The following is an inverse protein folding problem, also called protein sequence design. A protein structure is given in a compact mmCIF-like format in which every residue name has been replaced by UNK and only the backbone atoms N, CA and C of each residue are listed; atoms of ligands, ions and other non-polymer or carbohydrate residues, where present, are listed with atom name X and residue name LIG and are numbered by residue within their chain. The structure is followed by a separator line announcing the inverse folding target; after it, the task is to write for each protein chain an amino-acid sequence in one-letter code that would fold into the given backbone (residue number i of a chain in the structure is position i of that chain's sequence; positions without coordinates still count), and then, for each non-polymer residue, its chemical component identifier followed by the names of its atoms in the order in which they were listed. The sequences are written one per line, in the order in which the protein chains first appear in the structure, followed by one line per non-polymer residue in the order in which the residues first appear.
data_IF_691247463517
#
_entry.id   IF_691247463517
#
_cell.length_a   1.000
_cell.length_b   1.000
_cell.length_c   1.000
_cell.angle_alpha   90.00
_cell.angle_beta   90.00
_cell.angle_gamma   90.00
#
_symmetry.space_group_name_H-M   'P 1'
#
loop_
_entity.id
_entity.type
_entity.pdbx_description
1 polymer ?
#
# COMPACT_ATOMS: atom_id res chain seq x y z
N UNK A 1 -12.74 13.76 -16.50
CA UNK A 1 -12.47 15.24 -16.86
C UNK A 1 -11.11 15.56 -16.88
N UNK A 2 -11.00 16.44 -18.36
CA UNK A 2 -9.48 17.17 -18.79
C UNK A 2 -9.76 17.94 -17.86
N UNK A 3 -8.01 17.83 -17.01
CA UNK A 3 -7.80 18.91 -16.35
C UNK A 3 -7.11 19.97 -17.26
N UNK A 4 -7.60 20.95 -16.71
CA UNK A 4 -6.94 22.43 -17.42
C UNK A 4 -5.98 22.79 -16.65
N UNK A 5 -4.97 22.63 -17.05
CA UNK A 5 -3.52 23.30 -16.60
C UNK A 5 -3.24 25.19 -17.19
N UNK A 6 -3.36 25.60 -16.55
CA UNK A 6 -2.90 27.25 -17.20
C UNK A 6 -1.54 27.35 -17.08
N UNK A 7 -0.45 27.59 -18.15
CA UNK A 7 0.85 27.87 -18.06
C UNK A 7 1.31 29.27 -18.61
N UNK A 8 2.00 29.89 -17.57
CA UNK A 8 1.90 31.41 -18.09
C UNK A 8 2.64 31.63 -19.26
N UNK A 9 2.34 32.75 -20.24
CA UNK A 9 3.19 32.89 -21.16
C UNK A 9 4.66 33.70 -20.55
N UNK A 10 5.60 33.16 -21.25
CA UNK A 10 7.18 33.45 -20.45
C UNK A 10 7.21 34.56 -21.06
N UNK A 11 6.30 35.50 -22.15
CA UNK A 11 6.66 36.84 -22.64
C UNK A 11 5.79 38.71 -22.57
N UNK A 12 4.88 38.22 -21.49
CA UNK A 12 4.15 39.09 -20.92
C UNK A 12 4.42 39.48 -19.29
N UNK A 13 4.59 40.58 -18.85
CA UNK A 13 4.72 41.63 -17.49
C UNK A 13 3.11 41.11 -17.01
N UNK A 14 2.01 40.75 -18.12
CA UNK A 14 0.56 40.60 -17.33
C UNK A 14 0.63 38.81 -17.79
N UNK A 15 0.66 38.04 -17.03
CA UNK A 15 0.22 36.95 -16.42
C UNK A 15 -1.07 36.58 -17.77
N UNK A 16 -1.29 36.42 -18.67
CA UNK A 16 -2.01 35.81 -20.00
C UNK A 16 -1.83 34.45 -19.53
N UNK A 17 -2.73 33.32 -19.23
CA UNK A 17 -2.50 31.94 -19.09
C UNK A 17 -2.46 31.46 -20.48
N UNK A 18 -1.73 30.67 -20.67
CA UNK A 18 -2.13 29.26 -21.85
C UNK A 18 -2.58 28.32 -21.17
N UNK A 19 -4.10 28.12 -21.88
CA UNK A 19 -5.38 26.89 -21.23
C UNK A 19 -4.99 26.13 -22.09
N UNK A 20 -4.10 24.81 -21.37
CA UNK A 20 -4.18 23.89 -22.29
C UNK A 20 -5.33 22.46 -21.32
N UNK A 21 -5.80 21.84 -21.94
CA UNK A 21 -6.12 21.00 -21.56
C UNK A 21 -5.72 19.41 -21.60
N UNK A 22 -4.83 19.08 -20.78
CA UNK A 22 -4.17 17.75 -20.65
C UNK A 22 -4.86 16.67 -20.85
N UNK A 23 -4.86 15.28 -21.64
CA UNK A 23 -5.43 14.13 -21.63
C UNK A 23 -4.90 13.68 -20.44
N UNK A 24 -6.27 13.01 -19.80
CA UNK A 24 -6.55 12.43 -18.30
C UNK A 24 -5.09 12.31 -18.19
N UNK A 25 -4.79 12.67 -16.86
CA UNK A 25 -3.33 12.57 -15.93
C UNK A 25 -4.65 12.00 -14.97
N UNK A 26 -4.91 10.75 -14.58
CA UNK A 26 -5.61 10.02 -13.98
C UNK A 26 -4.48 10.01 -12.62
N UNK A 27 -5.15 9.94 -11.31
CA UNK A 27 -6.44 10.76 -10.99
C UNK A 27 -6.41 11.87 -10.26
N UNK A 28 -7.43 13.03 -10.50
CA UNK A 28 -8.22 14.11 -10.46
C UNK A 28 -7.75 14.24 -8.50
N UNK A 29 -7.21 14.96 -7.64
CA UNK A 29 -6.80 15.41 -6.79
C UNK A 29 -7.90 14.93 -5.43
N UNK A 30 -9.55 15.82 -5.92
CA UNK A 30 -10.63 15.32 -5.75
C UNK A 30 -11.26 13.98 -5.42
N UNK A 31 -11.12 12.80 -6.62
CA UNK A 31 -11.04 11.37 -6.67
C UNK A 31 -10.07 10.87 -5.99
N UNK A 32 -9.08 11.01 -5.75
CA UNK A 32 -8.50 10.66 -4.86
C UNK A 32 -8.43 10.60 -3.79
N UNK A 33 -8.79 11.87 -3.44
CA UNK A 33 -8.98 12.29 -1.61
C UNK A 33 -10.45 11.42 -1.36
N UNK A 34 -11.83 11.39 -2.38
CA UNK A 34 -12.88 10.48 -2.26
C UNK A 34 -12.58 9.08 -1.98
N UNK A 35 -11.54 8.34 -2.96
CA UNK A 35 -10.65 7.23 -2.87
C UNK A 35 -9.84 6.88 -1.34
N UNK A 36 -9.67 7.85 -0.83
CA UNK A 36 -8.86 7.58 0.41
C UNK A 36 -10.27 7.38 1.25
N UNK A 37 -11.29 7.42 1.45
CA UNK A 37 -12.07 7.35 2.70
C UNK A 37 -12.85 5.98 2.38
N UNK A 38 -13.11 5.77 1.36
CA UNK A 38 -13.19 4.18 1.05
C UNK A 38 -12.60 3.40 1.94
N UNK A 39 -11.10 3.49 2.41
CA UNK A 39 -10.14 2.82 3.04
C UNK A 39 -10.85 2.58 4.31
N UNK A 40 -11.70 3.38 5.21
CA UNK A 40 -11.86 3.34 6.43
C UNK A 40 -13.22 2.31 6.41
N UNK A 41 -13.70 1.40 4.86
CA UNK A 41 -14.62 0.76 4.95
C UNK A 41 -13.88 -0.48 4.19
N UNK A 42 -12.45 -0.48 4.49
CA UNK A 42 -11.73 -1.33 3.37
C UNK A 42 -11.85 -2.42 3.53
N UNK A 43 -12.61 -2.87 4.91
CA UNK A 43 -13.00 -4.56 5.05
C UNK A 43 -13.78 -5.37 3.85
N UNK A 44 -14.81 -3.79 3.51
CA UNK A 44 -15.79 -4.34 2.80
C UNK A 44 -15.45 -4.22 0.91
N UNK A 45 -14.81 -2.82 0.47
CA UNK A 45 -14.25 -2.89 -0.60
C UNK A 45 -13.32 -4.06 -1.02
N UNK A 46 -12.45 -4.19 -0.32
CA UNK A 46 -11.13 -5.29 -0.63
C UNK A 46 -11.48 -6.58 -0.05
N UNK A 47 -12.78 -7.37 -0.45
CA UNK A 47 -13.10 -8.75 0.34
C UNK A 47 -11.85 -9.55 -0.04
N UNK A 48 -11.03 -9.46 -1.63
CA UNK A 48 -9.90 -10.34 -1.10
C UNK A 48 -9.07 -10.67 0.07
N UNK A 49 -8.91 -9.25 0.36
CA UNK A 49 -7.66 -8.80 1.46
C UNK A 49 -8.61 -9.56 2.64
N UNK A 50 -9.67 -9.41 2.83
CA UNK A 50 -10.57 -9.52 4.02
C UNK A 50 -11.06 -11.45 3.88
N UNK A 51 -11.46 -12.01 3.36
CA UNK A 51 -11.28 -13.25 2.78
C UNK A 51 -9.84 -14.39 3.19
N UNK A 52 -8.54 -13.28 2.95
CA UNK A 52 -7.33 -13.81 3.01
C UNK A 52 -7.04 -14.13 4.24
N UNK A 53 -7.32 -12.78 5.43
CA UNK A 53 -7.65 -12.62 6.93
C UNK A 53 -8.50 -13.68 7.69
N UNK A 54 -9.84 -13.67 7.30
CA UNK A 54 -10.80 -14.39 7.70
C UNK A 54 -10.12 -16.36 6.96
N UNK A 55 -8.89 -16.53 6.37
CA UNK A 55 -8.30 -17.92 6.36
C UNK A 55 -7.52 -17.59 7.31
N UNK A 56 -6.49 -16.71 7.66
CA UNK A 56 -5.77 -16.51 8.52
C UNK A 56 -5.87 -16.57 10.06
N UNK A 57 -7.05 -16.07 10.10
CA UNK A 57 -8.03 -15.83 11.38
C UNK A 57 -8.79 -17.29 11.77
N UNK A 58 -9.17 -18.14 11.07
CA UNK A 58 -9.37 -18.92 10.67
C UNK A 58 -8.68 -19.83 11.52
N UNK A 59 -7.46 -20.07 11.20
CA UNK A 59 -6.00 -20.89 11.45
C UNK A 59 -5.31 -20.28 13.10
N UNK A 60 -5.29 -18.83 13.17
CA UNK A 60 -5.41 -18.58 14.37
C UNK A 60 -6.48 -19.18 15.61
N UNK A 61 -7.93 -18.82 15.76
CA UNK A 61 -8.71 -19.49 16.22
C UNK A 61 -8.92 -20.79 16.51
N UNK A 62 -8.46 -21.44 15.04
CA UNK A 62 -8.30 -23.02 15.64
C UNK A 62 -7.17 -23.55 16.47
N UNK A 63 -6.09 -23.26 15.98
CA UNK A 63 -4.98 -23.54 17.19
C UNK A 63 -4.75 -23.32 17.97
N UNK A 64 -5.62 -21.76 18.37
CA UNK A 64 -5.43 -21.20 19.97
C UNK A 64 -6.63 -22.18 20.82
N UNK A 65 -7.98 -22.73 20.13
CA UNK A 65 -8.51 -23.65 21.09
C UNK A 65 -8.10 -25.20 20.92
N UNK A 66 -7.57 -25.76 20.40
CA UNK A 66 -7.11 -26.98 20.01
C UNK A 66 -5.75 -27.04 20.63
N UNK A 67 -4.94 -26.31 21.07
CA UNK A 67 -3.68 -26.23 21.57
C UNK A 67 -3.45 -25.65 22.43
N UNK A 68 -2.80 -26.47 23.65
CA UNK A 68 -2.69 -25.68 25.33
C UNK A 68 -1.27 -25.26 25.37
N UNK A 69 -0.33 -25.50 24.37
CA UNK A 69 0.97 -25.11 24.85
C UNK A 69 1.48 -24.03 24.11
N UNK A 70 3.15 -23.90 24.43
CA UNK A 70 3.33 -22.08 23.98
C UNK A 70 2.97 -21.87 22.74
N UNK A 71 2.73 -22.94 21.73
CA UNK A 71 2.22 -22.23 20.32
C UNK A 71 0.48 -22.06 20.28
N UNK A 72 -0.12 -21.60 21.09
CA UNK A 72 -1.09 -21.02 21.82
C UNK A 72 -1.24 -19.63 21.63
N UNK A 73 -0.09 -19.42 22.26
CA UNK A 73 0.55 -17.96 22.20
C UNK A 73 1.36 -17.47 21.05
N UNK A 74 2.02 -17.99 20.68
CA UNK A 74 2.68 -17.70 19.50
C UNK A 74 1.57 -17.71 18.26
N UNK A 75 0.75 -18.46 17.89
CA UNK A 75 -0.28 -18.29 16.76
C UNK A 75 -1.09 -16.80 16.80
N UNK A 76 -0.75 -16.08 18.01
CA UNK A 76 -1.61 -15.01 17.89
C UNK A 76 -0.71 -13.53 17.22
N UNK A 77 0.90 -14.39 17.62
CA UNK A 77 1.76 -13.08 16.45
C UNK A 77 1.72 -13.37 14.58
N UNK A 78 0.67 -14.76 14.09
CA UNK A 78 0.53 -14.83 12.95
C UNK A 78 0.10 -13.25 12.14
N UNK A 79 -0.86 -13.09 12.26
CA UNK A 79 -1.89 -11.98 11.89
C UNK A 79 -0.47 -10.79 11.57
N UNK A 80 -0.19 -10.36 13.07
CA UNK A 80 0.78 -9.00 13.40
C UNK A 80 2.03 -9.37 12.05
N UNK A 81 2.45 -10.63 12.17
CA UNK A 81 3.76 -10.52 11.17
C UNK A 81 3.65 -10.81 10.17
N UNK A 82 1.74 -11.13 9.45
CA UNK A 82 1.70 -11.07 8.32
C UNK A 82 1.51 -9.76 7.69
N UNK A 83 0.95 -8.71 8.56
CA UNK A 83 0.71 -7.59 8.23
C UNK A 83 2.44 -6.83 8.18
N UNK A 84 3.41 -7.41 8.67
CA UNK A 84 4.64 -6.78 8.66
C UNK A 84 5.34 -7.41 7.15
N UNK A 85 4.89 -8.70 7.26
CA UNK A 85 5.77 -8.99 5.67
C UNK A 85 4.97 -8.22 3.96
N UNK A 86 3.47 -8.45 4.70
CA UNK A 86 2.92 -7.80 3.35
C UNK A 86 3.53 -6.19 3.31
N UNK A 87 3.12 -5.60 3.85
CA UNK A 87 4.06 -3.68 4.28
C UNK A 87 5.34 -3.80 3.71
N UNK A 88 6.32 -4.84 4.27
CA UNK A 88 7.61 -4.64 3.45
C UNK A 88 7.89 -5.38 2.13
N UNK A 89 6.76 -6.04 1.77
CA UNK A 89 6.80 -6.65 0.13
C UNK A 89 6.60 -5.21 -0.34
N UNK A 90 5.04 -4.53 -0.26
CA UNK A 90 4.02 -3.59 -0.95
C UNK A 90 4.75 -2.44 -0.74
N UNK A 91 5.34 -1.59 -0.01
CA UNK A 91 5.30 -0.51 0.71
C UNK A 91 6.67 -0.14 -0.48
N UNK A 92 6.40 1.13 -0.95
CA UNK A 92 7.32 2.32 -1.64
C UNK A 92 8.93 2.19 -1.39
N UNK A 93 9.49 1.71 -2.33
CA UNK A 93 11.23 1.73 -2.26
C UNK A 93 11.77 3.08 -2.45
N UNK A 94 11.68 4.02 -2.28
CA UNK A 94 12.10 5.66 -2.35
C UNK A 94 11.79 6.22 -1.82
N UNK A 95 11.93 6.45 -0.55
CA UNK A 95 11.83 6.81 0.89
C UNK A 95 12.91 7.97 1.14
N UNK A 96 12.77 9.26 1.60
CA UNK A 96 13.87 9.97 2.40
C UNK A 96 13.96 9.15 3.93
N UNK A 97 15.48 9.74 4.11
CA UNK A 97 15.66 8.78 5.21
C UNK A 97 14.66 9.31 6.41
N UNK A 98 13.82 10.41 6.52
CA UNK A 98 12.93 11.22 7.79
C UNK A 98 11.83 10.19 7.36
N UNK A 99 10.92 9.92 6.21
CA UNK A 99 10.06 8.59 5.78
C UNK A 99 10.60 7.35 6.22
N UNK A 100 11.92 6.96 5.80
CA UNK A 100 12.30 5.81 6.25
C UNK A 100 12.08 5.41 7.88
N UNK A 101 12.53 6.11 8.94
CA UNK A 101 11.99 6.26 10.04
C UNK A 101 10.71 6.79 10.12
N UNK A 102 10.07 7.11 10.16
CA UNK A 102 7.98 7.16 9.92
C UNK A 102 7.66 5.91 9.50
N UNK A 103 7.86 5.29 8.40
CA UNK A 103 7.40 3.78 8.02
C UNK A 103 7.68 3.03 9.00
N UNK A 104 8.88 3.01 9.68
CA UNK A 104 9.46 2.01 10.24
C UNK A 104 8.17 2.06 12.10
N UNK A 105 8.23 3.14 12.44
CA UNK A 105 7.52 3.36 13.13
C UNK A 105 6.11 3.04 13.00
N UNK A 106 5.13 3.93 11.78
CA UNK A 106 3.89 3.53 11.95
C UNK A 106 3.88 1.53 11.20
N UNK A 107 5.14 0.97 10.61
CA UNK A 107 4.96 -0.45 10.77
C UNK A 107 5.09 -1.16 12.48
N UNK A 108 5.59 -0.77 12.90
CA UNK A 108 5.90 -0.95 14.32
C UNK A 108 4.40 -1.17 15.23
N UNK A 109 3.64 0.29 15.00
CA UNK A 109 2.36 0.85 15.72
C UNK A 109 1.43 -0.35 14.98
N UNK A 110 1.59 -0.91 13.87
CA UNK A 110 0.13 -1.82 13.11
C UNK A 110 0.58 -2.89 13.91
N UNK A 111 1.74 -3.30 13.63
CA UNK A 111 1.80 -4.63 14.10
C UNK A 111 1.61 -4.63 15.83
N UNK A 112 1.93 -3.73 16.65
CA UNK A 112 1.35 -3.71 18.25
C UNK A 112 -0.20 -3.43 18.12
N UNK A 113 -0.85 -2.77 17.75
CA UNK A 113 -2.25 -2.25 17.62
C UNK A 113 -2.89 -3.86 16.92
N UNK A 114 -2.47 -4.63 16.33
CA UNK A 114 -2.95 -5.90 15.45
C UNK A 114 -2.80 -7.14 16.49
N UNK A 115 -1.58 -6.92 17.27
CA UNK A 115 -1.32 -7.54 18.44
C UNK A 115 -2.22 -7.46 19.70
N UNK A 116 -2.25 -6.27 19.80
CA UNK A 116 -3.67 -6.01 21.21
C UNK A 116 -4.74 -6.19 20.63
N UNK A 117 -5.43 -6.18 19.68
CA UNK A 117 -6.92 -7.11 19.05
C UNK A 117 -6.90 -8.03 19.04
N UNK A 118 -6.04 -8.96 19.00
CA UNK A 118 -5.81 -10.12 19.00
C UNK A 118 -5.79 -11.13 20.41
N UNK A 119 -5.15 -9.94 21.62
CA UNK A 119 -5.15 -10.33 22.73
C UNK A 119 -6.51 -9.73 22.92
N UNK A 120 -7.32 -8.84 22.65
CA UNK A 120 -8.37 -8.13 23.27
C UNK A 120 -9.60 -9.40 23.16
N UNK A 121 -9.31 -10.17 21.54
CA UNK A 121 -10.27 -10.77 21.02
C UNK A 121 -10.09 -12.51 21.70
N UNK A 122 -9.10 -12.80 22.16
CA UNK A 122 -9.23 -13.71 22.36
C UNK A 122 -8.88 -14.01 24.02
N UNK A 123 -8.60 -13.18 25.02
CA UNK A 123 -8.68 -12.94 26.31
C UNK A 123 -9.70 -11.95 26.78
N UNK A 124 -10.19 -10.69 26.19
CA UNK A 124 -11.01 -10.34 27.20
C UNK A 124 -12.04 -9.85 26.25
N UNK A 125 -12.52 -10.55 25.35
CA UNK A 125 -13.72 -10.55 24.59
C UNK A 125 -14.95 -11.43 25.42
N UNK A 126 -13.98 -12.86 25.61
CA UNK A 126 -15.14 -14.03 25.96
C UNK A 126 -15.40 -13.90 27.78
N UNK A 127 -14.16 -12.81 28.25
CA UNK A 127 -15.18 -12.39 29.53
C UNK A 127 -16.00 -11.30 30.03
N UNK A 128 -16.26 -10.37 28.59
CA UNK A 128 -16.61 -8.95 28.77
C UNK A 128 -18.00 -8.90 28.03
N UNK A 129 -18.03 -10.20 27.14
CA UNK A 129 -19.32 -9.97 25.83
C UNK A 129 -20.06 -10.74 25.92
N UNK A 130 -20.84 -12.11 27.36
CA UNK A 130 -21.11 -12.97 26.84
C UNK A 130 -22.43 -12.63 26.58
N UNK A 131 -22.87 -11.58 25.67
CA UNK A 131 -24.24 -11.62 24.98
C UNK A 131 -23.61 -12.28 22.79
N UNK A 132 -22.72 -12.51 22.59
CA UNK A 132 -21.69 -12.94 21.38
C UNK A 132 -21.74 -14.42 21.64
N UNK A 133 -21.74 -15.44 22.49
CA UNK A 133 -22.11 -16.68 22.38
C UNK A 133 -22.14 -17.35 21.71
N UNK A 134 -21.74 -18.39 20.74
CA UNK A 134 -22.39 -19.51 19.95
C UNK A 134 -22.87 -19.97 20.16
N UNK A 135 -23.46 -20.04 21.19
CA UNK A 135 -24.81 -20.59 22.10
C UNK A 135 -25.96 -20.07 21.20
N UNK A 136 -26.19 -18.41 20.36
CA UNK A 136 -26.97 -17.30 20.15
C UNK A 136 -27.05 -17.73 18.89
N UNK A 137 -26.22 -18.59 18.37
CA UNK A 137 -26.36 -19.06 16.84
C UNK A 137 -27.06 -20.60 16.68
N UNK A 138 -27.91 -20.91 17.44
CA UNK A 138 -28.37 -22.43 17.51
C UNK A 138 -29.38 -22.68 15.80
N UNK A 139 -28.63 -21.82 14.96
CA UNK A 139 -29.45 -21.89 13.76
C UNK A 139 -28.48 -22.60 12.55
N UNK A 140 -27.07 -22.19 12.83
CA UNK A 140 -26.07 -23.07 12.73
C UNK A 140 -25.62 -24.28 12.97
N UNK A 141 -25.64 -25.23 12.78
CA UNK A 141 -25.14 -26.73 13.45
C UNK A 141 -23.65 -26.55 13.88
N UNK A 142 -23.35 -25.53 15.03
CA UNK A 142 -22.22 -24.97 15.31
C UNK A 142 -21.25 -26.25 15.94
N UNK A 143 -22.40 -27.00 16.90
CA UNK A 143 -21.81 -27.58 17.80
C UNK A 143 -21.51 -29.26 16.96
N UNK A 144 -22.21 -29.21 15.41
CA UNK A 144 -21.53 -30.57 14.78
C UNK A 144 -20.27 -29.70 13.95
N UNK A 145 -19.84 -28.69 13.78
CA UNK A 145 -19.09 -28.12 13.09
C UNK A 145 -17.85 -28.38 13.94
N UNK A 146 -17.69 -27.60 15.43
CA UNK A 146 -16.74 -27.75 16.65
C UNK A 146 -16.35 -29.31 16.67
N UNK A 147 -17.86 -30.32 16.75
CA UNK A 147 -16.80 -31.99 16.48
C UNK A 147 -16.11 -32.15 15.49
N UNK A 148 -16.84 -32.10 14.66
CA UNK A 148 -15.96 -31.93 13.15
C UNK A 148 -14.12 -31.68 13.51
N UNK A 149 -14.05 -30.47 13.74
CA UNK A 149 -12.75 -30.06 13.80
C UNK A 149 -12.28 -30.37 15.03
N UNK A 150 -12.50 -31.17 16.34
CA UNK A 150 -12.30 -31.56 17.38
C UNK A 150 -11.84 -30.27 18.36
N UNK A 151 -12.77 -29.17 18.13
CA UNK A 151 -12.89 -27.91 19.32
C UNK A 151 -13.63 -28.72 20.31
N UNK A 152 -13.14 -28.60 21.54
CA UNK A 152 -13.75 -29.07 22.71
C UNK A 152 -13.85 -27.97 24.05
N UNK A 153 -15.16 -27.67 24.67
CA UNK A 153 -15.01 -26.23 25.30
C UNK A 153 -14.94 -24.92 24.48
N UNK A 154 -15.41 -24.45 23.38
CA UNK A 154 -15.32 -23.04 23.19
C UNK A 154 -16.26 -22.50 22.54
N UNK A 155 -17.21 -21.83 23.43
CA UNK A 155 -18.20 -21.04 23.60
C UNK A 155 -18.43 -19.68 22.44
N UNK A 156 -17.21 -19.19 21.90
CA UNK A 156 -16.81 -18.12 21.01
C UNK A 156 -16.18 -18.32 20.00
N UNK A 157 -16.04 -19.66 19.03
CA UNK A 157 -14.79 -19.61 18.34
C UNK A 157 -15.64 -19.13 17.13
N UNK A 158 -16.68 -18.80 16.30
CA UNK A 158 -17.05 -18.29 15.59
C UNK A 158 -17.00 -16.96 15.62
N UNK A 159 -17.61 -16.34 16.61
CA UNK A 159 -17.33 -14.48 16.91
C UNK A 159 -15.93 -14.59 16.87
N UNK A 160 -14.74 -15.35 17.65
CA UNK A 160 -13.66 -15.09 17.26
C UNK A 160 -13.20 -15.07 16.25
N UNK A 161 -13.14 -16.25 15.74
CA UNK A 161 -12.73 -15.62 14.05
C UNK A 161 -12.88 -14.47 13.42
N UNK A 162 -14.67 -14.73 13.37
CA UNK A 162 -15.20 -13.57 12.49
C UNK A 162 -14.57 -12.16 12.66
N UNK A 163 -14.73 -12.05 13.92
CA UNK A 163 -14.50 -10.42 14.64
C UNK A 163 -13.10 -9.89 14.40
N UNK A 164 -12.18 -11.21 14.66
CA UNK A 164 -10.76 -11.14 14.32
C UNK A 164 -10.48 -10.71 13.42
N UNK A 165 -10.69 -11.42 11.99
CA UNK A 165 -10.29 -11.07 10.82
C UNK A 165 -11.26 -10.01 9.87
N UNK A 166 -12.49 -9.15 10.79
CA UNK A 166 -12.86 -8.00 10.56
C UNK A 166 -11.95 -6.99 11.10
N UNK A 167 -12.15 -7.06 12.21
CA UNK A 167 -11.33 -5.92 12.68
C UNK A 167 -9.57 -5.79 12.61
N UNK A 168 -9.26 -6.72 11.85
CA UNK A 168 -7.57 -6.83 11.17
C UNK A 168 -8.31 -6.09 10.47
N UNK A 169 -9.06 -6.43 9.44
CA UNK A 169 -8.75 -5.38 7.91
C UNK A 169 -9.06 -4.23 7.96
N UNK A 170 -9.86 -3.69 9.07
CA UNK A 170 -10.44 -2.63 9.78
C UNK A 170 -9.11 -1.38 9.70
N UNK A 171 -8.27 -2.42 10.60
CA UNK A 171 -6.95 -2.04 11.48
C UNK A 171 -6.25 -1.32 9.87
N UNK A 172 -6.02 -2.04 8.96
CA UNK A 172 -4.90 -2.06 7.78
C UNK A 172 -6.00 -0.95 6.96
N UNK A 173 -6.96 -1.14 6.92
CA UNK A 173 -7.60 0.19 5.63
C UNK A 173 -7.28 1.67 6.43
N UNK A 174 -7.47 1.69 8.18
CA UNK A 174 -6.84 2.60 8.70
C UNK A 174 -5.70 3.25 9.00
N UNK A 175 -4.92 2.15 8.77
CA UNK A 175 -3.38 2.23 9.03
C UNK A 175 -3.11 2.71 7.53
N UNK A 176 -3.62 2.47 6.09
CA UNK A 176 -3.94 3.29 5.09
C UNK A 176 -4.20 4.24 4.85
N UNK A 177 -4.98 4.67 5.53
CA UNK A 177 -5.65 6.03 5.53
C UNK A 177 -4.95 6.87 6.28
N UNK A 178 -4.45 6.54 7.44
CA UNK A 178 -3.50 7.29 8.42
C UNK A 178 -2.26 7.79 7.65
N UNK A 179 -1.68 6.64 7.25
CA UNK A 179 -0.17 6.54 6.32
C UNK A 179 -0.34 8.08 5.67
N UNK A 180 -1.44 7.82 4.35
CA UNK A 180 -1.65 8.88 3.69
C UNK A 180 -2.07 10.11 3.64
N UNK A 181 -3.16 10.37 4.66
CA UNK A 181 -3.55 11.77 5.01
C UNK A 181 -2.82 12.50 6.25
N UNK A 182 -1.95 12.34 6.86
CA UNK A 182 -1.06 12.80 7.89
C UNK A 182 0.38 13.12 7.12
N UNK A 183 0.89 11.74 6.82
CA UNK A 183 2.08 11.67 6.18
C UNK A 183 2.40 11.50 4.94
N UNK A 184 1.28 11.83 4.05
CA UNK A 184 1.36 11.41 2.74
C UNK A 184 2.29 10.59 1.92
N UNK A 185 2.00 9.14 2.80
CA UNK A 185 2.58 8.06 2.52
C UNK A 185 1.59 7.08 1.60
N UNK A 186 2.16 5.88 0.97
CA UNK A 186 1.25 5.23 0.49
C UNK A 186 0.22 5.49 -0.51
N UNK A 187 0.86 6.87 -1.53
CA UNK A 187 0.08 7.13 -2.61
C UNK A 187 -0.23 6.25 -3.54
N UNK A 188 0.63 5.25 -4.09
CA UNK A 188 0.58 4.23 -4.96
C UNK A 188 -0.37 3.24 -4.60
N UNK A 189 -0.52 2.36 -3.15
CA UNK A 189 -0.89 1.67 -2.62
C UNK A 189 -2.69 1.78 -1.91
N UNK A 190 -2.64 3.39 -1.59
CA UNK A 190 -4.29 3.85 -1.16
C UNK A 190 -4.52 4.57 -2.71
N UNK A 191 -3.78 4.67 -3.71
CA UNK A 191 -4.49 4.83 -5.25
C UNK A 191 -4.53 3.13 -5.81
N UNK A 192 -4.06 1.87 -5.18
CA UNK A 192 -3.84 0.79 -5.99
C UNK A 192 -4.98 0.15 -5.86
N UNK A 193 -6.55 0.31 -5.54
CA UNK A 193 -7.38 0.50 -6.12
C UNK A 193 -7.42 0.66 -7.52
N UNK A 194 -6.52 0.94 -8.48
CA UNK A 194 -6.18 1.14 -9.26
C UNK A 194 -4.54 0.35 -9.94
N UNK A 195 -4.92 -0.83 -10.89
CA UNK A 195 -4.05 -1.06 -11.51
C UNK A 195 -3.43 -0.31 -12.42
N UNK A 196 -2.10 0.24 -11.36
CA UNK A 196 -1.26 1.04 -12.21
C UNK A 196 0.02 0.73 -12.55
N UNK A 197 0.16 0.37 -14.01
CA UNK A 197 0.95 -0.30 -14.43
C UNK A 197 2.28 0.14 -14.02
N UNK A 198 2.85 1.36 -13.19
CA UNK A 198 3.81 1.42 -12.60
C UNK A 198 4.80 2.60 -13.87
N UNK A 199 3.62 3.30 -15.13
CA UNK A 199 4.56 3.96 -15.45
C UNK A 199 4.93 5.48 -15.01
N UNK A 200 6.14 5.25 -14.85
CA UNK A 200 6.54 6.91 -14.23
C UNK A 200 6.73 7.59 -15.53
N UNK A 201 5.90 9.03 -15.63
CA UNK A 201 6.32 9.58 -16.41
C UNK A 201 7.05 10.94 -16.62
N UNK A 202 7.70 11.62 -17.53
CA UNK A 202 8.83 12.95 -17.19
C UNK A 202 8.06 13.42 -18.41
N UNK A 203 8.48 14.86 -18.19
CA UNK A 203 8.23 16.02 -19.50
C UNK A 203 9.32 16.64 -19.82
N UNK A 204 9.86 16.52 -20.87
CA UNK A 204 10.92 17.16 -21.71
C UNK A 204 10.50 17.81 -22.26
N UNK A 205 10.90 19.29 -22.22
CA UNK A 205 11.37 20.64 -22.72
C UNK A 205 11.69 20.68 -23.96
N UNK A 206 11.60 21.18 -25.27
CA UNK A 206 12.56 21.10 -26.53
C UNK A 206 12.15 23.08 -26.84
N UNK A 207 12.68 23.73 -26.87
CA UNK A 207 12.67 25.34 -26.34
C UNK A 207 13.39 26.14 -27.86
N UNK A 208 12.85 26.60 -28.58
CA UNK A 208 13.30 27.10 -29.71
C UNK A 208 12.91 28.18 -30.12
N UNK A 209 13.50 29.02 -30.81
CA UNK A 209 13.15 30.87 -31.28
C UNK A 209 11.85 30.87 -31.37
N UNK A 210 11.11 29.49 -31.93
CA UNK A 210 9.75 29.87 -32.77
C UNK A 210 8.85 28.85 -32.44
N UNK A 211 8.85 27.53 -31.53
CA UNK A 211 8.25 27.34 -30.60
C UNK A 211 8.88 26.49 -29.26
N UNK A 212 7.96 26.25 -28.33
CA UNK A 212 8.26 25.48 -27.00
C UNK A 212 7.66 23.86 -27.01
N UNK A 213 8.19 22.88 -27.26
CA UNK A 213 7.42 21.93 -27.29
C UNK A 213 7.52 20.99 -25.94
N UNK A 214 6.82 20.26 -25.53
CA UNK A 214 6.74 19.69 -24.05
C UNK A 214 6.27 18.09 -25.04
N UNK A 215 7.05 17.03 -24.39
CA UNK A 215 6.93 15.49 -24.70
C UNK A 215 6.63 14.95 -23.03
N UNK A 216 5.68 14.60 -23.28
CA UNK A 216 5.13 13.50 -21.94
C UNK A 216 5.86 12.63 -22.58
N UNK A 217 6.16 11.68 -21.47
CA UNK A 217 7.16 10.46 -21.86
C UNK A 217 7.02 9.54 -21.02
N UNK A 218 6.33 8.16 -21.10
CA UNK A 218 6.00 7.27 -20.12
C UNK A 218 7.47 6.46 -20.27
N UNK A 219 7.61 5.88 -19.10
CA UNK A 219 8.58 4.66 -19.07
C UNK A 219 7.83 3.53 -18.28
N UNK A 220 7.78 2.41 -19.20
CA UNK A 220 7.06 0.97 -19.68
C UNK A 220 7.21 0.49 -17.91
N UNK A 221 8.82 0.03 -17.53
CA UNK A 221 9.75 -0.93 -16.57
C UNK A 221 10.41 0.21 -15.70
N UNK A 222 10.24 -0.12 -14.25
CA UNK A 222 11.48 0.39 -13.43
C UNK A 222 12.28 0.33 -14.05
N UNK A 223 13.59 1.18 -14.00
CA UNK A 223 15.20 0.55 -14.19
C UNK A 223 15.80 -0.25 -13.24
N UNK A 224 16.81 -0.57 -13.81
CA UNK A 224 17.86 -1.51 -12.89
C UNK A 224 18.51 -0.93 -11.44
N UNK A 225 18.63 0.16 -11.43
CA UNK A 225 19.02 1.22 -10.95
C UNK A 225 18.13 1.78 -9.87
N UNK A 226 16.62 1.75 -9.84
CA UNK A 226 15.93 1.63 -8.88
C UNK A 226 15.84 0.37 -7.69
N UNK A 227 16.22 -1.16 -8.16
CA UNK A 227 15.73 -1.99 -7.92
C UNK A 227 17.85 -1.55 -6.60
N UNK A 228 18.87 -0.81 -6.87
CA UNK A 228 19.70 -0.70 -6.09
C UNK A 228 19.57 0.24 -4.93
N UNK A 229 18.35 0.90 -5.38
CA UNK A 229 17.82 2.39 -4.30
C UNK A 229 17.17 1.60 -3.26
N UNK A 230 16.43 0.22 -4.10
CA UNK A 230 15.25 -0.46 -2.84
C UNK A 230 16.38 -1.40 -2.03
N UNK A 231 17.55 -1.23 -2.06
CA UNK A 231 18.48 -2.10 -1.19
C UNK A 231 19.42 -1.44 -0.34
N UNK A 232 19.90 -0.06 -1.13
CA UNK A 232 21.18 0.55 -0.45
C UNK A 232 20.58 1.79 -0.76
N UNK A 233 21.10 3.21 0.61
CA UNK A 233 20.27 4.70 0.40
C UNK A 233 21.62 4.97 -0.95
N UNK A 234 21.05 6.17 -0.84
CA UNK A 234 21.47 6.92 -2.21
C UNK A 234 23.36 7.63 -2.00
N UNK A 235 23.47 7.70 -1.05
CA UNK A 235 24.61 7.87 -0.18
C UNK A 235 25.44 6.86 -0.41
N UNK A 236 25.12 5.56 -0.25
CA UNK A 236 25.61 4.30 -0.11
C UNK A 236 26.21 3.68 -1.63
N UNK A 237 25.36 4.48 -2.27
CA UNK A 237 25.47 3.48 -4.36
C UNK A 237 26.17 4.81 -4.74
N UNK A 238 26.07 5.98 -4.03
CA UNK A 238 26.92 7.02 -4.80
C UNK A 238 28.45 7.14 -4.19
N UNK A 239 29.02 6.32 -2.58
CA UNK A 239 30.27 5.70 -2.65
C UNK A 239 31.14 4.98 -3.42
N UNK A 240 29.90 3.38 -3.67
CA UNK A 240 30.05 2.08 -4.31
C UNK A 240 30.41 3.12 -5.97
N UNK A 241 29.65 3.90 -6.31
CA UNK A 241 30.04 4.47 -7.45
C UNK A 241 31.55 5.20 -7.69
N UNK A 242 32.25 5.51 -6.55
CA UNK A 242 33.03 6.50 -6.22
C UNK A 242 34.33 5.74 -6.28
N UNK A 243 34.17 4.17 -6.10
CA UNK A 243 35.05 3.11 -5.60
C UNK A 243 34.92 2.18 -6.61
N UNK A 244 34.08 1.49 -7.01
CA UNK A 244 34.41 1.20 -8.58
C UNK A 244 34.25 1.60 -9.53
N UNK A 245 35.18 1.38 -10.86
CA UNK A 245 35.48 1.74 -12.11
C UNK A 245 33.74 2.34 -12.32
N UNK A 246 33.61 3.63 -12.31
CA UNK A 246 32.75 4.46 -12.34
C UNK A 246 32.09 4.47 -13.89
N UNK A 247 32.78 3.59 -14.87
CA UNK A 247 32.34 3.50 -16.38
C UNK A 247 31.60 2.34 -16.52
N UNK A 248 32.55 1.09 -15.75
CA UNK A 248 31.56 -0.23 -15.47
C UNK A 248 30.49 -0.47 -14.34
N UNK A 249 30.53 0.43 -13.43
CA UNK A 249 29.25 0.53 -12.49
C UNK A 249 27.83 1.43 -13.05
N UNK A 250 28.19 2.07 -14.05
CA UNK A 250 27.15 2.50 -15.07
C UNK A 250 26.13 1.91 -15.79
N UNK A 251 27.98 1.08 -16.74
CA UNK A 251 27.11 0.48 -17.95
C UNK A 251 26.62 -1.25 -16.84
N UNK A 252 26.91 -1.38 -15.73
CA UNK A 252 26.09 -2.63 -15.33
C UNK A 252 24.27 -2.33 -14.65
N UNK A 253 24.44 -1.00 -13.81
CA UNK A 253 22.98 -0.59 -13.20
C UNK A 253 22.58 0.35 -14.01
N UNK A 254 22.93 0.98 -14.78
CA UNK A 254 21.98 2.22 -15.80
C UNK A 254 22.25 1.96 -17.01
N UNK A 255 22.88 0.75 -17.58
CA UNK A 255 22.62 0.57 -18.54
C UNK A 255 21.68 0.85 -19.49
N UNK A 256 21.79 1.62 -20.97
CA UNK A 256 20.93 2.59 -21.57
C UNK A 256 19.99 1.35 -22.31
N UNK A 257 18.72 1.00 -21.82
CA UNK A 257 18.11 0.18 -23.20
C UNK A 257 16.38 1.47 -23.17
N UNK A 258 16.63 2.63 -23.73
CA UNK A 258 15.96 3.58 -23.41
C UNK A 258 14.99 3.39 -24.43
N UNK A 259 14.99 3.00 -25.54
CA UNK A 259 14.28 3.04 -26.78
C UNK A 259 12.96 1.93 -26.81
N UNK A 260 13.31 1.15 -26.08
CA UNK A 260 11.93 -0.26 -25.60
C UNK A 260 10.94 -0.09 -25.00
N UNK A 261 12.09 0.81 -23.62
CA UNK A 261 11.08 1.39 -22.22
C UNK A 261 10.76 2.26 -22.08
N UNK A 262 10.96 3.15 -23.51
CA UNK A 262 10.22 4.94 -22.98
C UNK A 262 9.61 4.86 -24.52
N UNK A 263 8.49 5.59 -23.92
CA UNK A 263 7.53 5.90 -24.96
C UNK A 263 6.80 7.61 -25.14
N UNK A 264 6.94 8.58 -26.02
CA UNK A 264 6.32 9.50 -25.86
C UNK A 264 4.94 9.12 -26.06
N UNK A 265 4.14 9.58 -25.08
CA UNK A 265 2.35 9.57 -24.80
C UNK A 265 2.06 10.40 -25.47
N UNK A 266 2.69 11.68 -25.89
CA UNK A 266 1.69 12.99 -25.95
C UNK A 266 3.19 14.28 -26.20
N UNK A 267 2.51 15.04 -26.85
CA UNK A 267 3.94 16.05 -27.42
C UNK A 267 2.80 17.33 -27.55
N UNK A 268 2.99 18.53 -26.75
CA UNK A 268 2.35 19.92 -27.14
C UNK A 268 3.57 20.18 -27.82
N UNK A 269 2.94 21.07 -28.55
CA UNK A 269 3.70 22.53 -28.94
C UNK A 269 2.98 23.97 -29.05
N UNK A 270 3.99 24.75 -28.14
CA UNK A 270 3.25 26.21 -28.33
C UNK A 270 4.03 27.16 -29.43
N UNK A 271 3.58 27.27 -29.97
CA UNK A 271 3.86 28.49 -30.63
C UNK A 271 4.16 29.94 -29.75
N UNK A 272 5.57 30.52 -30.54
CA UNK A 272 6.16 31.31 -29.87
C UNK A 272 5.75 32.84 -30.69
#
# INVERSE_FOLDING_TARGET
MKEKITIPVLQNSKTTGLHYTLGEVYPSKEKSCKKIFWNLIFFIINYEFTTLLLLFSFITTYVFHSTDSIFKKLVLLLIPALFYLIITKVTSTECSRREKWTNVILRGLLFMFSLCIQLFIFYLFPVKYTFLSDDNLNFLNINGIKEFLEIFDARYFIFQWIISAISQSALFGLYLFFGYFVFKLYVTEVSSAKINKGNKNFLKFKITDTEIVIYVIAIKKAYKWMNLLKKKDAAAVQKEMLTKDPKKFLRDNFKPDPDKNVRIIDKITIKL
#
